data_IF_674106189683
#
_entry.id   IF_674106189683
#
_cell.length_a   1.000
_cell.length_b   1.000
_cell.length_c   1.000
_cell.angle_alpha   90.00
_cell.angle_beta   90.00
_cell.angle_gamma   90.00
#
_symmetry.space_group_name_H-M   'P 1'
#
loop_
_entity.id
_entity.type
_entity.pdbx_description
1 polymer ?
#
# COMPACT_ATOMS: atom_id res chain seq x y z
N UNK A 1 14.97 -10.58 22.83
CA UNK A 1 14.67 -8.94 22.11
C UNK A 1 12.92 -9.21 22.38
N UNK A 2 11.87 -8.24 22.59
CA UNK A 2 11.22 -8.42 22.73
C UNK A 2 10.26 -8.94 21.13
N UNK A 3 8.86 -9.79 21.13
CA UNK A 3 8.58 -10.04 19.97
C UNK A 3 8.55 -8.85 19.54
N UNK A 4 7.72 -8.87 18.17
CA UNK A 4 7.34 -7.87 17.27
C UNK A 4 5.99 -7.71 17.30
N UNK A 5 5.33 -6.66 16.87
CA UNK A 5 4.05 -6.69 17.41
C UNK A 5 3.32 -6.75 15.76
N UNK A 6 1.96 -6.69 15.79
CA UNK A 6 1.12 -6.06 14.60
C UNK A 6 0.92 -4.75 14.70
N UNK A 7 0.88 -4.40 13.36
CA UNK A 7 0.67 -2.78 12.93
C UNK A 7 -0.44 -2.89 12.37
N UNK A 8 -1.37 -2.21 13.15
CA UNK A 8 -3.23 -2.31 12.30
C UNK A 8 -3.10 -1.00 11.56
N UNK A 9 -4.10 -0.81 10.54
CA UNK A 9 -4.24 -0.35 9.36
C UNK A 9 -4.90 1.07 10.62
N UNK A 10 -5.38 1.47 11.28
CA UNK A 10 -6.16 2.58 12.14
C UNK A 10 -5.02 3.71 13.04
N UNK A 11 -4.10 2.76 13.18
CA UNK A 11 -2.73 3.53 13.53
C UNK A 11 -2.09 4.34 12.53
N UNK A 12 -1.80 3.70 10.78
CA UNK A 12 -1.21 4.66 9.95
C UNK A 12 -2.45 5.68 9.65
N UNK A 13 -3.67 5.15 9.80
CA UNK A 13 -4.77 6.79 9.33
C UNK A 13 -4.53 7.43 10.19
N UNK A 14 -4.41 7.10 11.63
CA UNK A 14 -4.04 8.75 12.50
C UNK A 14 -3.04 8.88 12.21
N UNK A 15 -1.93 8.83 12.27
CA UNK A 15 -0.47 9.07 11.83
C UNK A 15 -0.26 9.88 10.71
N UNK A 16 -1.43 9.46 9.66
CA UNK A 16 -1.41 10.65 8.37
C UNK A 16 -2.19 11.35 8.41
N UNK A 17 -3.47 11.70 8.59
CA UNK A 17 -4.61 12.36 8.91
C UNK A 17 -5.19 12.79 9.84
N UNK A 18 -4.81 12.61 11.05
CA UNK A 18 -5.19 13.16 12.33
C UNK A 18 -4.49 14.65 12.79
N UNK A 19 -5.13 15.02 13.19
CA UNK A 19 -4.26 16.86 13.28
C UNK A 19 -2.63 15.97 14.74
N UNK A 20 -1.99 17.23 15.43
CA UNK A 20 -0.77 17.23 15.99
C UNK A 20 -1.24 16.62 17.65
N UNK A 21 -2.10 16.22 17.79
CA UNK A 21 -2.56 16.46 19.03
C UNK A 21 -3.61 14.93 19.30
N UNK A 22 -3.07 14.47 20.62
CA UNK A 22 -3.69 12.95 21.20
C UNK A 22 -3.60 11.70 20.02
N UNK A 23 -4.28 11.30 19.55
CA UNK A 23 -3.99 10.05 19.39
C UNK A 23 -3.19 10.00 17.95
N UNK A 24 -3.33 10.65 16.91
CA UNK A 24 -2.82 11.23 16.19
C UNK A 24 -1.14 11.38 16.68
N UNK A 25 -0.82 12.28 17.04
CA UNK A 25 0.40 12.30 17.97
C UNK A 25 1.15 11.12 18.34
N UNK A 26 0.52 10.09 19.16
CA UNK A 26 0.51 9.17 19.61
C UNK A 26 1.24 8.01 18.71
N UNK A 27 0.22 7.77 17.10
CA UNK A 27 0.67 7.01 16.24
C UNK A 27 2.11 7.66 15.51
N UNK A 28 2.16 9.03 15.32
CA UNK A 28 3.22 9.14 15.08
C UNK A 28 4.39 9.12 15.63
N UNK A 29 4.37 9.06 17.00
CA UNK A 29 5.66 8.91 17.77
C UNK A 29 6.08 7.19 17.81
N UNK A 30 4.77 6.64 18.10
CA UNK A 30 4.90 5.04 17.56
C UNK A 30 6.01 5.18 16.31
N UNK A 31 5.69 5.52 14.78
CA UNK A 31 6.28 5.19 13.72
C UNK A 31 7.22 5.75 13.37
N UNK A 32 8.15 7.35 14.66
CA UNK A 32 9.03 7.21 14.39
C UNK A 32 10.09 6.42 15.57
N UNK A 33 9.68 5.88 16.25
CA UNK A 33 10.23 5.05 17.00
C UNK A 33 10.74 3.76 16.32
N UNK A 34 9.97 3.44 15.67
CA UNK A 34 10.22 2.59 14.70
C UNK A 34 11.41 2.29 13.54
N UNK A 35 11.10 3.95 13.08
CA UNK A 35 12.04 4.29 12.38
C UNK A 35 13.15 4.62 12.70
N UNK A 36 13.62 4.66 14.10
CA UNK A 36 15.14 5.03 14.82
C UNK A 36 15.37 3.58 15.53
N UNK A 37 14.57 2.87 14.84
CA UNK A 37 15.10 1.09 15.31
C UNK A 37 14.62 1.08 16.60
N UNK A 38 14.20 1.34 18.12
CA UNK A 38 13.46 1.22 19.17
C UNK A 38 12.98 0.16 19.10
N UNK A 39 11.55 0.04 17.90
CA UNK A 39 10.70 -1.07 17.77
C UNK A 39 10.85 -1.88 16.67
N UNK A 40 10.10 -2.90 16.70
CA UNK A 40 9.82 -3.79 15.26
C UNK A 40 8.59 -3.88 15.15
N UNK A 41 7.82 -4.00 14.17
CA UNK A 41 6.73 -4.56 13.87
C UNK A 41 6.33 -5.54 12.20
N UNK A 42 4.94 -5.87 12.57
CA UNK A 42 4.86 -6.85 11.39
C UNK A 42 3.62 -5.73 10.80
N UNK A 43 3.43 -6.34 9.65
CA UNK A 43 2.55 -5.50 8.85
C UNK A 43 1.34 -6.37 8.18
N UNK A 44 0.79 -6.37 7.15
CA UNK A 44 0.23 -7.16 5.94
C UNK A 44 0.04 -6.14 5.15
N UNK A 45 -0.49 -6.98 3.84
CA UNK A 45 -0.58 -6.54 2.45
C UNK A 45 -2.02 -5.83 2.50
N UNK A 46 -2.78 -6.49 3.26
CA UNK A 46 -4.42 -6.34 3.15
C UNK A 46 -4.21 -4.62 4.16
N UNK A 47 -3.36 -4.48 5.22
CA UNK A 47 -3.54 -3.37 5.99
C UNK A 47 -2.65 -1.99 5.24
N UNK A 48 -1.39 -2.26 4.19
CA UNK A 48 -1.78 -1.33 3.21
C UNK A 48 -2.42 -1.06 1.97
N UNK A 49 -3.32 -2.12 1.57
CA UNK A 49 -4.44 -2.04 0.71
C UNK A 49 -5.55 -1.35 1.27
N UNK A 50 -6.28 -1.42 2.83
CA UNK A 50 -6.81 -0.80 3.74
C UNK A 50 -7.03 0.67 3.63
N UNK A 51 -5.29 1.10 3.99
CA UNK A 51 -4.82 2.34 3.87
C UNK A 51 -4.56 3.53 3.10
N UNK A 52 -4.61 2.34 1.53
CA UNK A 52 -4.62 3.22 0.59
C UNK A 52 -6.28 3.32 0.21
N UNK A 53 -7.29 3.05 0.48
CA UNK A 53 -8.40 2.86 -0.50
C UNK A 53 -8.72 3.90 0.78
N UNK A 54 -8.75 4.04 2.00
CA UNK A 54 -9.10 4.60 2.99
C UNK A 54 -8.41 6.58 2.88
N UNK A 55 -7.27 6.29 2.88
CA UNK A 55 -6.79 7.93 2.34
C UNK A 55 -7.46 8.25 1.19
N UNK A 56 -7.56 7.96 -0.10
CA UNK A 56 -8.30 8.01 -1.36
C UNK A 56 -9.48 8.16 -0.90
N UNK A 57 -10.66 7.25 -0.36
CA UNK A 57 -11.96 7.41 -0.70
C UNK A 57 -12.61 8.08 0.42
N UNK A 58 -11.97 8.00 1.84
CA UNK A 58 -12.51 8.58 2.88
C UNK A 58 -11.75 10.61 2.76
N UNK A 59 -10.65 10.44 2.29
CA UNK A 59 -10.01 11.55 2.90
C UNK A 59 -9.59 12.42 1.70
N UNK A 60 -10.07 11.90 0.51
CA UNK A 60 -9.52 12.60 -0.95
C UNK A 60 -8.77 12.69 -0.99
N UNK A 61 -6.95 12.10 -0.28
CA UNK A 61 -6.18 12.08 -0.96
C UNK A 61 -5.65 11.93 -2.30
N UNK A 62 -4.71 12.35 -2.50
CA UNK A 62 -4.22 12.38 -4.08
C UNK A 62 -3.30 11.03 -4.12
N UNK A 63 -3.54 10.62 -5.45
CA UNK A 63 -3.10 8.81 -6.01
C UNK A 63 -1.27 9.40 -5.57
N UNK A 64 -0.83 10.80 -5.75
CA UNK A 64 0.95 10.99 -5.45
C UNK A 64 0.52 11.22 -4.52
N UNK A 65 0.26 11.66 -3.69
CA UNK A 65 0.55 11.46 -2.30
C UNK A 65 0.62 10.22 -1.60
N UNK A 66 -0.41 9.62 -2.03
CA UNK A 66 -0.15 7.89 -1.53
C UNK A 66 0.80 7.48 -1.75
N UNK A 67 1.27 7.74 -2.82
CA UNK A 67 2.67 7.06 -3.12
C UNK A 67 3.32 7.42 -2.53
N UNK A 68 3.66 8.80 -2.33
CA UNK A 68 4.57 9.02 -1.72
C UNK A 68 4.85 8.43 0.17
N UNK A 69 3.55 8.43 0.61
CA UNK A 69 2.86 8.03 2.16
C UNK A 69 3.70 6.77 1.83
N UNK A 70 3.43 6.19 1.46
CA UNK A 70 2.92 4.68 1.48
C UNK A 70 5.13 4.18 0.88
N UNK A 71 5.21 4.75 0.35
CA UNK A 71 7.02 4.31 -0.39
C UNK A 71 7.28 4.76 0.72
N UNK A 72 7.65 5.76 1.50
CA UNK A 72 8.16 6.04 3.35
C UNK A 72 7.97 5.33 3.90
N UNK A 73 6.80 5.05 3.94
CA UNK A 73 6.30 4.19 4.56
C UNK A 73 7.24 2.75 4.96
N UNK A 74 7.51 1.55 3.28
CA UNK A 74 7.27 0.73 3.23
C UNK A 74 8.97 0.81 2.89
N UNK A 75 9.73 1.91 3.12
CA UNK A 75 11.30 2.05 3.53
C UNK A 75 11.89 2.02 4.77
N UNK A 76 10.98 2.28 5.32
CA UNK A 76 11.74 1.75 7.34
C UNK A 76 11.26 0.22 7.30
N UNK A 77 12.82 0.25 7.45
CA UNK A 77 13.44 -1.49 7.88
C UNK A 77 12.80 -2.18 8.71
N UNK A 78 12.36 -1.48 9.72
CA UNK A 78 11.60 -2.18 11.33
C UNK A 78 10.10 -2.27 11.43
N UNK A 79 9.70 -2.30 9.91
CA UNK A 79 8.07 -2.50 9.14
C UNK A 79 8.13 -4.32 8.76
N UNK A 80 8.30 -5.18 8.91
CA UNK A 80 8.46 -6.48 8.19
C UNK A 80 6.84 -6.51 7.29
N UNK A 81 6.90 -6.83 6.14
CA UNK A 81 6.23 -6.93 4.93
C UNK A 81 6.56 -7.67 4.09
N UNK A 82 5.54 -8.60 3.60
CA UNK A 82 6.42 -9.80 2.74
C UNK A 82 5.35 -8.54 1.40
N UNK A 83 5.93 -9.14 0.25
CA UNK A 83 5.90 -8.80 -1.34
C UNK A 83 5.78 -7.37 -1.53
N UNK A 84 7.24 -6.55 -0.81
CA UNK A 84 7.16 -4.73 -0.54
C UNK A 84 7.55 -4.45 -2.21
N UNK A 85 7.95 -5.21 -2.76
CA UNK A 85 8.59 -4.91 -4.59
C UNK A 85 7.07 -4.87 -5.28
N UNK A 86 6.59 -5.46 -5.15
CA UNK A 86 5.08 -5.81 -5.87
C UNK A 86 4.17 -4.52 -5.27
N UNK A 87 4.40 -4.32 -4.14
CA UNK A 87 3.22 -3.02 -3.54
C UNK A 87 3.80 -1.94 -4.28
N UNK A 88 5.22 -1.68 -4.53
CA UNK A 88 6.27 -0.79 -5.08
C UNK A 88 5.63 -0.28 -6.12
N UNK A 89 5.97 -1.81 -7.21
CA UNK A 89 5.16 -1.42 -8.54
C UNK A 89 3.69 -0.84 -8.91
N UNK A 90 3.04 -1.98 -8.11
CA UNK A 90 2.02 -1.49 -7.63
C UNK A 90 1.70 -0.23 -7.85
N UNK A 91 2.00 0.56 -7.05
CA UNK A 91 2.15 2.03 -6.45
C UNK A 91 2.50 2.75 -7.87
N UNK A 92 3.26 2.45 -8.43
CA UNK A 92 3.98 3.23 -10.08
C UNK A 92 2.72 3.01 -10.60
N UNK A 93 2.35 1.77 -11.24
CA UNK A 93 0.79 1.28 -11.82
C UNK A 93 -0.42 2.28 -11.49
N UNK A 94 -0.59 2.45 -10.18
CA UNK A 94 -2.05 3.54 -9.92
C UNK A 94 -1.43 4.94 -9.64
N UNK A 95 -0.09 5.26 -10.44
CA UNK A 95 -0.18 7.29 -9.95
C UNK A 95 0.14 7.04 -11.42
N UNK A 96 0.52 6.23 -12.49
CA UNK A 96 0.40 6.17 -13.90
C UNK A 96 -0.91 6.00 -14.89
N UNK A 97 -1.68 5.10 -14.64
CA UNK A 97 -2.48 5.18 -14.84
C UNK A 97 -4.43 5.28 -13.71
N UNK A 98 -5.45 5.69 -14.76
CA UNK A 98 -6.63 5.75 -13.87
C UNK A 98 -7.02 3.94 -13.60
N UNK A 99 -6.75 3.40 -12.74
CA UNK A 99 -7.24 2.54 -11.93
C UNK A 99 -7.17 1.95 -11.21
N UNK A 100 -7.54 1.36 -10.04
CA UNK A 100 -7.65 0.87 -8.68
C UNK A 100 -6.43 0.51 -8.37
N UNK A 101 -6.60 0.77 -6.89
CA UNK A 101 -4.87 0.35 -6.48
C UNK A 101 -4.66 -1.44 -6.95
N UNK A 102 -6.07 -1.76 -6.42
CA UNK A 102 -6.02 -3.47 -6.27
C UNK A 102 -5.81 -4.02 -7.59
N UNK A 103 -6.81 -3.42 -8.74
CA UNK A 103 -6.38 -3.74 -10.22
C UNK A 103 -4.63 -3.69 -10.11
N UNK A 104 -4.47 -2.34 -10.12
CA UNK A 104 -2.88 -2.26 -10.20
C UNK A 104 -2.01 -3.23 -10.02
N UNK A 105 -2.51 -3.59 -8.61
CA UNK A 105 -1.36 -4.67 -7.99
C UNK A 105 -1.88 -6.09 -8.22
N UNK A 106 -2.49 -6.32 -8.95
CA UNK A 106 -3.25 -7.69 -10.37
C UNK A 106 -2.20 -7.53 -11.24
N UNK A 107 -1.81 -6.36 -11.73
CA UNK A 107 -1.12 -6.00 -13.04
C UNK A 107 0.42 -6.48 -12.25
N UNK A 108 0.59 -5.87 -11.18
CA UNK A 108 2.02 -6.05 -10.47
C UNK A 108 2.73 -7.58 -10.26
N UNK A 109 0.91 -8.11 -9.57
CA UNK A 109 1.50 -9.77 -9.62
C UNK A 109 1.42 -10.63 -10.64
N UNK A 110 0.81 -10.33 -11.72
CA UNK A 110 0.95 -11.18 -12.76
C UNK A 110 2.13 -10.67 -13.64
N UNK A 111 3.00 -9.51 -13.26
CA UNK A 111 4.25 -9.60 -13.86
C UNK A 111 5.29 -10.74 -13.33
N UNK A 112 5.13 -10.62 -11.68
CA UNK A 112 6.21 -11.63 -10.81
C UNK A 112 6.09 -13.15 -11.44
N UNK A 113 4.58 -13.45 -11.37
CA UNK A 113 4.30 -14.63 -11.95
C UNK A 113 4.61 -15.21 -13.07
N UNK A 114 4.74 -14.38 -13.97
CA UNK A 114 5.26 -14.66 -15.63
C UNK A 114 3.53 -14.69 -15.80
N UNK A 115 2.80 -14.12 -15.67
CA UNK A 115 1.49 -14.30 -16.31
C UNK A 115 0.82 -13.39 -17.17
N UNK A 116 0.40 -13.22 -18.48
CA UNK A 116 -0.12 -12.40 -19.34
C UNK A 116 -1.48 -12.24 -19.17
N UNK A 117 -1.78 -13.38 -19.33
CA UNK A 117 -3.92 -13.64 -19.12
C UNK A 117 -4.12 -13.57 -17.75
N UNK A 118 -5.80 -13.01 -18.17
CA UNK A 118 -6.36 -12.90 -16.72
C UNK A 118 -8.00 -12.38 -17.19
N UNK A 119 -8.73 -13.73 -16.46
CA UNK A 119 -10.13 -13.39 -16.37
C UNK A 119 -10.46 -12.56 -15.86
N UNK A 120 -11.25 -11.34 -16.76
CA UNK A 120 -11.86 -10.31 -16.17
C UNK A 120 -12.71 -9.52 -17.02
N UNK A 121 -14.21 -9.48 -16.60
CA UNK A 121 -14.91 -8.70 -17.18
C UNK A 121 -14.60 -6.73 -17.51
N UNK A 122 -13.64 -6.82 -16.49
CA UNK A 122 -13.33 -5.41 -16.91
C UNK A 122 -12.48 -4.56 -17.64
N UNK A 123 -13.21 -3.69 -18.48
CA UNK A 123 -12.34 -3.77 -19.86
C UNK A 123 -10.59 -2.69 -19.37
N UNK A 124 -10.60 -2.22 -18.48
CA UNK A 124 -9.45 -1.45 -17.68
C UNK A 124 -8.24 -2.13 -17.99
N UNK A 125 -8.51 -3.54 -17.96
CA UNK A 125 -7.16 -4.48 -18.15
C UNK A 125 -6.56 -4.29 -19.74
N UNK A 126 -7.26 -4.05 -20.64
CA UNK A 126 -7.47 -3.73 -22.01
C UNK A 126 -6.19 -2.64 -22.31
N UNK A 127 -5.88 -1.62 -21.38
CA UNK A 127 -5.09 -0.23 -21.19
C UNK A 127 -4.09 -1.23 -21.44
N UNK A 128 -3.61 -2.41 -20.84
CA UNK A 128 -2.05 -2.90 -20.26
C UNK A 128 -1.79 -3.58 -21.44
N UNK A 129 -0.51 -3.25 -22.59
CA UNK A 129 -0.11 -4.50 -23.17
C UNK A 129 0.60 -5.64 -23.20
N UNK A 130 1.18 -5.48 -21.86
CA UNK A 130 1.54 -7.42 -21.48
C UNK A 130 0.37 -7.81 -20.50
N UNK A 131 -1.35 -7.79 -20.93
CA UNK A 131 -2.11 -8.32 -20.58
C UNK A 131 -2.81 -8.81 -21.42
N UNK A 132 -3.71 -9.83 -21.41
CA UNK A 132 -4.56 -10.32 -22.53
C UNK A 132 -5.83 -10.41 -21.32
N UNK A 133 -6.39 -9.80 -21.73
CA UNK A 133 -8.01 -10.11 -21.00
C UNK A 133 -9.13 -11.02 -21.86
N UNK A 134 -9.43 -12.35 -20.78
CA UNK A 134 -9.79 -12.97 -21.40
C UNK A 134 -11.49 -13.25 -20.10
N UNK A 135 -12.84 -13.00 -21.52
CA UNK A 135 -14.12 -13.21 -20.44
C UNK A 135 -14.15 -14.44 -20.36
N UNK A 136 -14.91 -14.56 -19.34
CA UNK A 136 -15.28 -16.61 -19.16
C UNK A 136 -16.22 -16.80 -19.97
#
# INVERSE_FOLDING_TARGET
>A
MASPRFLDTNVLIRAFVDGEHGVGERARLLLDRIYQGDERVVTSQLVIFETIFTLQRSYHVSREKIRDIITDLLSIRNIDISDRSVILDALRIYVNHSISFVDAHHIASMSVLNISEIYSWDRDFDRFPSVTRIEP
#
